data_IF_700595390388
#
_entry.id   IF_700595390388
#
_cell.length_a   1.000
_cell.length_b   1.000
_cell.length_c   1.000
_cell.angle_alpha   90.00
_cell.angle_beta   90.00
_cell.angle_gamma   90.00
#
_symmetry.space_group_name_H-M   'P 1'
#
loop_
_entity.id
_entity.type
_entity.pdbx_description
1 polymer ?
#
# COMPACT_ATOMS: atom_id res chain seq x y z
N UNK A 1 50.56 54.88 -27.77
CA UNK A 1 49.19 54.52 -27.83
C UNK A 1 48.76 53.15 -27.91
N UNK A 2 50.18 52.56 -28.33
CA UNK A 2 49.31 50.98 -28.68
C UNK A 2 49.49 49.94 -27.40
N UNK A 3 50.80 50.43 -26.72
CA UNK A 3 51.07 49.57 -25.77
C UNK A 3 50.10 49.79 -24.53
N UNK A 4 49.53 50.45 -24.28
CA UNK A 4 48.55 50.39 -22.58
C UNK A 4 47.13 50.13 -23.44
N UNK A 5 46.77 49.20 -24.70
CA UNK A 5 45.84 48.83 -25.01
C UNK A 5 46.41 47.55 -25.03
N UNK A 6 46.92 46.62 -24.90
CA UNK A 6 48.15 45.46 -24.84
C UNK A 6 47.70 45.32 -23.91
N UNK A 7 47.97 45.76 -23.08
CA UNK A 7 48.02 45.46 -21.30
C UNK A 7 46.61 45.34 -20.48
N UNK A 8 45.43 45.85 -21.03
CA UNK A 8 44.44 45.73 -20.65
C UNK A 8 43.72 44.51 -21.43
N UNK A 9 43.85 44.30 -22.79
CA UNK A 9 43.28 43.13 -23.26
C UNK A 9 44.13 42.17 -22.49
N UNK A 10 45.20 41.65 -22.16
CA UNK A 10 45.55 40.31 -21.88
C UNK A 10 45.12 40.43 -20.30
N UNK A 11 45.15 41.55 -19.54
CA UNK A 11 44.44 41.58 -18.63
C UNK A 11 43.36 41.02 -18.62
N UNK A 12 42.09 41.09 -19.22
CA UNK A 12 40.73 40.95 -19.67
C UNK A 12 40.80 39.09 -19.80
N UNK A 13 41.67 39.08 -21.03
CA UNK A 13 42.46 37.58 -20.65
C UNK A 13 42.23 36.87 -20.03
N UNK A 14 43.08 37.09 -19.31
CA UNK A 14 43.52 36.10 -18.19
C UNK A 14 42.27 36.41 -17.05
N UNK A 15 41.69 36.89 -16.64
CA UNK A 15 40.17 37.38 -15.91
C UNK A 15 39.30 35.96 -16.62
N UNK A 16 39.25 36.24 -17.95
CA UNK A 16 38.13 34.94 -18.68
C UNK A 16 38.90 33.81 -18.31
N UNK A 17 40.04 33.36 -18.65
CA UNK A 17 40.64 32.09 -18.41
C UNK A 17 40.57 31.77 -16.76
N UNK A 18 40.73 32.61 -16.14
CA UNK A 18 40.42 31.89 -14.54
C UNK A 18 38.86 31.55 -14.34
N UNK A 19 38.10 32.11 -14.93
CA UNK A 19 36.55 31.87 -14.97
C UNK A 19 36.02 30.36 -15.56
N UNK A 20 36.89 29.82 -16.05
CA UNK A 20 36.29 29.03 -16.71
C UNK A 20 37.15 27.57 -16.36
N UNK A 21 38.16 27.37 -15.45
CA UNK A 21 38.78 26.49 -14.37
C UNK A 21 37.84 26.14 -13.26
N UNK A 22 36.79 26.85 -12.82
CA UNK A 22 35.87 26.30 -11.44
C UNK A 22 35.19 25.28 -12.02
N UNK A 23 34.87 24.65 -12.80
CA UNK A 23 34.34 23.42 -12.86
C UNK A 23 34.22 22.53 -11.27
N UNK A 24 33.55 22.98 -10.76
CA UNK A 24 33.19 22.68 -9.74
C UNK A 24 32.54 21.00 -9.58
N UNK A 25 33.33 19.75 -9.26
CA UNK A 25 33.37 18.76 -9.47
C UNK A 25 32.16 18.35 -8.94
N UNK A 26 30.50 18.15 -9.55
CA UNK A 26 29.46 17.95 -8.26
C UNK A 26 29.83 16.21 -8.49
N UNK A 27 30.52 15.76 -6.95
CA UNK A 27 30.53 14.84 -6.66
C UNK A 27 28.98 14.31 -6.37
N UNK A 28 28.66 13.47 -7.18
CA UNK A 28 27.87 12.41 -6.90
C UNK A 28 28.21 12.05 -5.70
N UNK A 29 27.12 12.53 -4.58
CA UNK A 29 26.86 12.16 -3.26
C UNK A 29 26.21 10.63 -3.56
N UNK A 30 26.89 9.46 -3.50
CA UNK A 30 26.34 8.15 -3.81
C UNK A 30 25.36 8.14 -2.28
N UNK A 31 24.34 8.76 -2.25
CA UNK A 31 23.64 8.74 -1.12
C UNK A 31 23.94 7.10 -0.81
N UNK A 32 24.26 6.76 0.59
CA UNK A 32 24.26 5.52 1.03
C UNK A 32 22.67 5.59 0.98
N UNK A 33 21.87 4.17 1.11
CA UNK A 33 20.86 4.21 1.30
C UNK A 33 21.17 3.88 3.30
N UNK A 34 20.43 4.86 3.47
CA UNK A 34 20.14 4.83 5.03
C UNK A 34 19.01 4.11 4.98
N UNK A 35 19.52 2.86 5.64
CA UNK A 35 18.33 1.79 6.05
C UNK A 35 17.48 2.26 6.80
N UNK A 36 16.21 2.44 6.39
CA UNK A 36 14.69 2.94 7.11
C UNK A 36 14.69 1.89 7.99
N UNK A 37 14.82 2.18 9.29
CA UNK A 37 14.26 1.54 10.50
C UNK A 37 12.82 1.12 9.99
N UNK A 38 12.32 -0.28 9.71
CA UNK A 38 10.85 -0.96 9.49
C UNK A 38 10.27 -1.38 11.28
N UNK A 39 11.63 -1.46 11.63
CA UNK A 39 11.68 -2.07 13.32
C UNK A 39 11.64 -1.01 14.14
N UNK A 40 11.08 -1.39 15.61
CA UNK A 40 11.41 -0.60 16.43
C UNK A 40 12.92 -0.57 16.67
N UNK A 41 13.30 0.25 17.90
CA UNK A 41 14.97 0.29 18.06
C UNK A 41 15.66 -1.46 18.54
N UNK A 42 16.30 -1.85 18.50
CA UNK A 42 16.87 -3.06 18.80
C UNK A 42 15.56 -4.60 18.66
N UNK A 43 15.18 -4.12 17.67
CA UNK A 43 13.94 -5.50 17.60
C UNK A 43 15.03 -5.90 15.87
N UNK A 44 14.57 -7.11 15.69
CA UNK A 44 14.39 -8.11 14.78
C UNK A 44 13.48 -7.79 13.31
N UNK A 45 14.33 -7.11 12.82
CA UNK A 45 12.75 -6.84 11.40
C UNK A 45 12.73 -7.78 10.07
N UNK A 46 13.72 -8.98 10.14
CA UNK A 46 13.40 -10.24 9.10
C UNK A 46 13.47 -11.36 9.97
N UNK A 47 12.55 -12.34 9.30
CA UNK A 47 12.59 -13.51 9.56
C UNK A 47 12.76 -14.28 7.83
N UNK A 48 13.80 -15.29 7.87
CA UNK A 48 13.88 -15.56 6.75
C UNK A 48 13.60 -14.41 5.83
N UNK A 49 12.56 -14.89 4.51
CA UNK A 49 12.27 -13.86 3.45
C UNK A 49 11.53 -12.71 3.87
N UNK A 50 10.85 -12.96 5.10
CA UNK A 50 9.58 -11.44 5.38
C UNK A 50 9.95 -10.74 6.12
N UNK A 51 9.61 -9.84 5.77
CA UNK A 51 10.12 -8.25 6.76
C UNK A 51 9.27 -8.35 7.93
N UNK A 52 9.81 -7.74 8.78
CA UNK A 52 9.02 -7.72 9.87
C UNK A 52 9.03 -6.52 10.54
N UNK A 53 7.97 -5.63 10.24
CA UNK A 53 8.08 -3.96 10.48
C UNK A 53 6.71 -3.74 11.64
N UNK A 54 7.13 -2.99 12.15
CA UNK A 54 6.09 -2.57 13.34
C UNK A 54 4.99 -2.26 12.87
N UNK A 55 3.64 -2.46 13.91
CA UNK A 55 3.40 -2.73 14.99
C UNK A 55 3.97 -4.66 15.04
N UNK A 56 4.28 -5.32 13.88
CA UNK A 56 4.77 -6.94 14.33
C UNK A 56 5.82 -6.32 14.62
N UNK A 57 6.33 -7.62 15.13
CA UNK A 57 7.91 -7.86 16.26
C UNK A 57 8.45 -8.85 16.79
N UNK A 58 9.42 -9.43 16.62
CA UNK A 58 10.19 -10.33 17.06
C UNK A 58 10.79 -10.67 18.70
N UNK A 59 10.51 -10.25 19.57
CA UNK A 59 11.23 -10.10 20.83
C UNK A 59 10.72 -9.66 22.01
N UNK A 60 10.66 -9.60 23.13
CA UNK A 60 10.21 -9.16 24.05
C UNK A 60 9.97 -7.28 23.51
N UNK A 61 9.13 -6.99 24.03
CA UNK A 61 8.71 -5.28 23.51
C UNK A 61 9.04 -4.50 22.10
N UNK A 62 8.80 -5.64 21.50
CA UNK A 62 9.28 -5.49 19.78
C UNK A 62 7.60 -5.45 18.95
N UNK A 63 6.67 -5.98 19.17
CA UNK A 63 5.48 -5.67 18.47
C UNK A 63 4.58 -4.54 19.75
N UNK A 64 3.21 -4.15 19.13
CA UNK A 64 2.55 -2.94 19.88
C UNK A 64 1.53 -3.74 20.99
N UNK A 65 1.33 -4.78 20.42
CA UNK A 65 0.34 -5.62 21.05
C UNK A 65 1.18 -7.35 21.09
N UNK A 66 0.15 -7.99 21.54
CA UNK A 66 0.42 -9.36 21.51
C UNK A 66 -0.40 -10.30 20.43
N UNK A 67 -1.18 -9.44 19.14
CA UNK A 67 -1.93 -10.38 17.77
C UNK A 67 -0.80 -9.78 17.11
N UNK A 68 0.11 -8.83 17.47
CA UNK A 68 1.27 -8.61 16.42
C UNK A 68 2.41 -9.28 16.62
N UNK A 69 3.09 -9.71 17.79
CA UNK A 69 4.10 -10.77 18.49
C UNK A 69 4.32 -11.87 16.95
N UNK A 70 5.50 -11.72 16.28
CA UNK A 70 5.72 -12.98 15.58
C UNK A 70 7.05 -14.11 16.02
N UNK A 71 6.84 -15.37 16.51
CA UNK A 71 7.30 -16.14 16.53
C UNK A 71 8.40 -16.77 15.61
N UNK A 72 10.04 -15.96 15.23
CA UNK A 72 10.63 -16.80 13.98
C UNK A 72 10.77 -18.04 14.16
N UNK A 73 10.66 -19.08 13.55
CA UNK A 73 11.11 -20.31 13.13
C UNK A 73 11.92 -20.88 12.90
N UNK A 74 13.22 -20.89 13.86
CA UNK A 74 14.54 -21.21 12.88
C UNK A 74 14.49 -22.93 12.63
N UNK A 75 14.01 -23.33 13.22
CA UNK A 75 13.93 -25.08 12.62
C UNK A 75 14.09 -25.22 11.25
N UNK A 76 13.85 -24.32 10.08
CA UNK A 76 13.72 -24.39 8.84
C UNK A 76 14.21 -23.45 7.83
N UNK A 77 14.82 -23.60 6.72
CA UNK A 77 15.76 -23.24 5.55
C UNK A 77 14.84 -22.87 4.68
N UNK A 78 14.62 -22.17 4.72
CA UNK A 78 14.43 -20.57 5.27
C UNK A 78 13.77 -20.65 6.60
N UNK A 79 14.24 -19.33 7.18
CA UNK A 79 13.50 -19.55 8.47
C UNK A 79 12.03 -19.10 8.29
N UNK A 80 11.01 -19.30 9.22
CA UNK A 80 9.89 -18.96 8.89
C UNK A 80 8.76 -18.17 10.20
N UNK A 81 8.43 -17.25 9.74
CA UNK A 81 7.72 -16.44 10.65
C UNK A 81 6.08 -17.08 11.35
N UNK A 82 5.80 -16.59 12.16
CA UNK A 82 4.18 -17.32 12.62
C UNK A 82 3.70 -16.40 13.71
N UNK A 83 2.33 -15.90 13.53
CA UNK A 83 1.79 -15.21 14.44
C UNK A 83 1.44 -15.95 15.46
N UNK A 84 2.31 -15.32 16.64
CA UNK A 84 2.60 -16.19 17.87
C UNK A 84 0.91 -16.15 18.44
N UNK A 85 0.03 -15.98 18.29
CA UNK A 85 -1.38 -15.95 18.94
C UNK A 85 -2.16 -16.97 17.95
N UNK A 86 -2.35 -16.95 16.77
CA UNK A 86 -3.37 -17.43 15.78
C UNK A 86 -2.01 -18.67 15.29
N UNK A 87 -1.21 -18.64 15.71
CA UNK A 87 -0.11 -20.28 15.03
C UNK A 87 -0.06 -20.13 13.53
N UNK A 88 -0.36 -18.46 12.50
CA UNK A 88 -0.41 -18.99 10.94
C UNK A 88 1.11 -18.68 10.48
N UNK A 89 1.48 -18.93 9.86
CA UNK A 89 2.73 -18.63 9.34
C UNK A 89 2.39 -17.50 8.23
N UNK A 90 3.54 -16.30 8.80
CA UNK A 90 3.30 -15.55 7.38
C UNK A 90 4.10 -15.58 6.39
N UNK A 91 3.50 -15.26 5.43
CA UNK A 91 3.96 -15.20 4.13
C UNK A 91 4.24 -13.78 3.42
N UNK A 92 3.84 -12.42 3.99
CA UNK A 92 4.14 -11.20 3.82
C UNK A 92 3.32 -10.27 4.52
N UNK A 93 4.04 -9.14 4.75
CA UNK A 93 3.71 -8.30 5.42
C UNK A 93 3.48 -7.09 4.53
N UNK A 94 2.74 -6.37 4.55
CA UNK A 94 2.97 -5.17 3.36
C UNK A 94 3.91 -4.22 3.81
N UNK A 95 4.44 -3.40 2.97
CA UNK A 95 5.50 -2.41 3.37
C UNK A 95 4.76 -1.02 2.25
N UNK A 96 3.40 -1.01 1.91
CA UNK A 96 2.70 -0.31 1.09
C UNK A 96 2.60 1.10 1.95
N UNK A 97 3.16 0.86 3.35
CA UNK A 97 3.65 2.32 4.38
C UNK A 97 5.04 3.09 3.94
N UNK A 98 5.67 2.11 3.49
CA UNK A 98 6.87 2.87 2.60
C UNK A 98 6.76 3.53 1.48
N UNK A 99 5.24 3.62 0.89
CA UNK A 99 5.41 4.47 0.05
C UNK A 99 4.32 5.84 0.33
N UNK A 100 4.74 7.05 -0.45
CA UNK A 100 5.04 8.53 0.46
C UNK A 100 3.11 8.88 -0.06
N UNK A 101 2.56 8.20 -0.41
CA UNK A 101 1.16 8.96 -0.97
C UNK A 101 0.16 7.50 -0.79
N UNK A 102 -1.05 8.77 0.13
CA UNK A 102 -2.29 7.67 0.18
C UNK A 102 -3.20 6.64 0.34
N UNK A 103 -2.08 5.35 -0.56
CA UNK A 103 -2.47 4.20 -0.60
C UNK A 103 -1.84 3.15 0.23
N UNK A 104 -2.45 3.36 1.45
CA UNK A 104 -1.66 2.19 2.14
C UNK A 104 -2.44 1.41 2.48
N UNK A 105 -2.75 -0.42 2.10
CA UNK A 105 -3.14 -0.88 1.99
C UNK A 105 -2.55 -1.85 3.15
N UNK A 106 -2.89 -1.90 4.32
CA UNK A 106 -1.93 -2.84 5.67
C UNK A 106 -2.65 -3.87 5.72
N UNK A 107 -1.37 -4.85 4.73
CA UNK A 107 -2.06 -6.42 4.27
C UNK A 107 -0.95 -6.99 5.13
N UNK A 108 -1.84 -8.52 5.57
CA UNK A 108 -1.32 -9.32 6.06
C UNK A 108 -1.43 -10.85 5.57
N UNK A 109 -0.34 -11.23 4.37
CA UNK A 109 -0.83 -12.80 4.01
C UNK A 109 -0.19 -13.51 4.77
N UNK A 110 -1.03 -14.78 4.98
CA UNK A 110 -0.97 -15.61 5.78
C UNK A 110 -1.38 -17.24 5.16
N UNK A 111 -0.04 -18.49 5.57
CA UNK A 111 -0.53 -19.48 5.05
C UNK A 111 -1.68 -20.13 5.82
N UNK A 112 -2.92 -20.21 5.79
CA UNK A 112 -4.17 -21.08 5.51
C UNK A 112 -4.63 -21.76 5.30
N UNK A 113 -4.91 -23.09 6.45
CA UNK A 113 -5.48 -24.17 6.13
C UNK A 113 -6.72 -23.94 4.88
N UNK A 114 -6.39 -25.34 4.31
CA UNK A 114 -7.67 -26.17 3.18
C UNK A 114 -8.85 -26.84 4.24
N UNK A 115 -10.13 -27.22 4.29
CA UNK A 115 -10.76 -27.20 4.51
C UNK A 115 -10.93 -28.53 3.81
N UNK A 116 -10.90 -29.67 4.24
CA UNK A 116 -11.35 -31.03 4.06
C UNK A 116 -12.53 -31.90 4.21
N UNK A 117 -13.42 -32.74 3.27
CA UNK A 117 -14.46 -33.45 3.95
C UNK A 117 -14.20 -34.91 3.24
N UNK A 118 -14.12 -35.70 3.86
CA UNK A 118 -14.41 -37.24 3.30
C UNK A 118 -13.13 -37.39 2.31
N UNK A 119 -11.71 -36.68 2.95
CA UNK A 119 -10.88 -37.23 2.17
C UNK A 119 -9.68 -37.66 2.54
N UNK A 120 -9.19 -38.97 1.80
CA UNK A 120 -8.38 -40.14 2.26
C UNK A 120 -7.21 -39.52 3.05
N UNK A 121 -6.25 -39.74 3.68
CA UNK A 121 -5.34 -39.28 4.42
C UNK A 121 -4.78 -37.61 4.96
N UNK A 122 -6.20 -36.86 4.39
CA UNK A 122 -6.40 -35.63 5.21
C UNK A 122 -7.19 -35.35 6.20
N UNK A 123 -6.93 -34.72 7.22
CA UNK A 123 -7.52 -34.44 8.19
C UNK A 123 -8.19 -33.70 8.04
N UNK A 124 -9.65 -34.20 8.78
CA UNK A 124 -11.01 -33.37 7.98
C UNK A 124 -10.76 -31.97 9.09
N UNK A 125 -11.05 -31.03 8.66
CA UNK A 125 -10.77 -29.16 9.28
C UNK A 125 -11.70 -28.49 8.83
N UNK A 126 -12.99 -29.04 9.91
CA UNK A 126 -13.87 -28.18 9.91
C UNK A 126 -13.66 -27.01 10.67
N UNK A 127 -12.30 -26.10 10.67
CA UNK A 127 -12.19 -25.23 11.55
C UNK A 127 -12.78 -24.16 11.33
N UNK A 128 -13.27 -23.20 12.26
CA UNK A 128 -14.19 -21.93 12.06
C UNK A 128 -12.37 -21.34 12.07
N UNK A 129 -12.74 -19.99 11.23
CA UNK A 129 -11.62 -18.62 11.42
C UNK A 129 -12.62 -17.84 12.37
N UNK A 130 -12.22 -17.18 13.52
CA UNK A 130 -13.09 -15.89 14.13
C UNK A 130 -11.85 -15.18 14.41
N UNK A 131 -12.27 -13.60 13.34
CA UNK A 131 -11.63 -12.50 13.46
C UNK A 131 -12.30 -11.76 14.12
N UNK A 132 -13.47 -12.41 15.46
CA UNK A 132 -14.06 -11.33 16.33
C UNK A 132 -13.12 -10.58 17.32
N UNK A 133 -13.38 -9.45 17.47
CA UNK A 133 -12.19 -8.74 18.77
C UNK A 133 -10.26 -9.33 18.10
N UNK A 134 -10.08 -9.77 17.21
CA UNK A 134 -9.05 -8.81 17.16
C UNK A 134 -8.28 -8.56 15.79
N UNK A 135 -7.10 -7.74 15.88
CA UNK A 135 -7.25 -6.39 15.08
C UNK A 135 -6.92 -6.99 13.50
N UNK A 136 -7.98 -8.04 12.90
CA UNK A 136 -7.67 -8.39 11.68
C UNK A 136 -8.82 -8.65 11.22
N UNK A 137 -8.90 -8.42 9.84
CA UNK A 137 -10.18 -8.11 9.10
C UNK A 137 -10.24 -8.96 7.34
N UNK A 138 -11.21 -9.68 6.98
CA UNK A 138 -11.06 -10.15 5.42
C UNK A 138 -10.52 -9.08 4.48
N UNK A 139 -10.40 -8.95 3.57
CA UNK A 139 -9.96 -8.15 2.09
C UNK A 139 -10.98 -8.77 1.19
N UNK A 140 -11.71 -7.86 0.20
CA UNK A 140 -12.19 -8.12 -0.91
C UNK A 140 -11.27 -8.64 -2.08
N UNK A 141 -10.01 -8.65 -1.46
CA UNK A 141 -8.82 -8.99 -2.31
C UNK A 141 -8.39 -10.92 -2.35
N UNK A 142 -9.69 -11.50 -1.52
CA UNK A 142 -9.78 -12.82 -1.48
C UNK A 142 -10.91 -13.39 -2.53
N UNK A 143 -11.02 -14.27 -2.81
CA UNK A 143 -11.96 -15.46 -3.47
C UNK A 143 -12.28 -16.81 -2.34
N UNK A 144 -13.36 -16.99 -2.41
CA UNK A 144 -14.09 -18.44 -2.11
C UNK A 144 -14.19 -19.78 -2.64
N UNK A 145 -13.72 -20.77 -2.87
CA UNK A 145 -13.27 -22.05 -3.97
C UNK A 145 -13.99 -22.92 -3.08
N UNK A 146 -14.79 -23.39 -3.72
CA UNK A 146 -15.26 -24.99 -3.47
C UNK A 146 -14.76 -25.85 -4.54
N UNK A 147 -14.58 -27.39 -4.08
CA UNK A 147 -13.92 -27.80 -5.29
C UNK A 147 -14.28 -29.57 -4.94
N UNK A 148 -15.11 -29.89 -5.98
CA UNK A 148 -15.52 -31.28 -6.10
C UNK A 148 -16.83 -31.43 -6.93
N UNK A 149 -17.51 -32.95 -7.51
CA UNK A 149 -18.73 -32.97 -8.15
C UNK A 149 -19.50 -32.94 -6.55
N UNK A 150 -20.59 -31.92 -6.84
CA UNK A 150 -21.53 -31.77 -5.97
C UNK A 150 -21.22 -30.84 -4.57
N UNK A 151 -20.32 -30.27 -4.54
CA UNK A 151 -20.00 -29.54 -3.65
C UNK A 151 -20.89 -28.49 -3.46
N UNK A 152 -21.41 -28.05 -2.28
CA UNK A 152 -21.97 -27.14 -1.75
C UNK A 152 -21.47 -26.48 -0.12
N UNK A 153 -20.48 -25.80 -0.52
CA UNK A 153 -19.92 -24.73 0.85
C UNK A 153 -19.98 -23.71 1.07
N UNK A 154 -20.24 -23.38 2.09
CA UNK A 154 -21.03 -22.53 2.66
C UNK A 154 -20.06 -21.15 3.68
N UNK A 155 -20.31 -20.23 3.95
CA UNK A 155 -19.51 -19.30 4.86
C UNK A 155 -20.93 -18.67 5.58
N UNK A 156 -20.51 -19.36 6.90
CA UNK A 156 -22.09 -18.82 7.68
C UNK A 156 -20.79 -17.70 8.89
N UNK A 157 -21.52 -16.49 9.05
CA UNK A 157 -21.18 -15.81 10.52
C UNK A 157 -21.32 -16.86 11.97
N UNK A 158 -20.46 -16.97 12.10
CA UNK A 158 -21.18 -17.24 13.70
C UNK A 158 -21.83 -16.60 14.75
N UNK A 159 -21.92 -15.54 14.43
CA UNK A 159 -22.54 -14.29 15.12
C UNK A 159 -23.61 -14.44 15.68
N UNK A 160 -24.40 -15.57 16.28
CA UNK A 160 -25.75 -15.71 17.08
C UNK A 160 -27.31 -15.64 16.04
N UNK A 161 -26.93 -14.84 14.58
CA UNK A 161 -28.58 -15.42 13.62
C UNK A 161 -27.15 -15.87 12.44
N UNK A 162 -27.12 -17.02 11.93
CA UNK A 162 -26.82 -17.92 10.81
C UNK A 162 -27.39 -17.48 9.84
N UNK A 163 -27.04 -16.37 9.25
CA UNK A 163 -27.40 -16.14 7.95
C UNK A 163 -25.86 -16.41 7.06
N UNK A 164 -25.89 -17.50 6.18
CA UNK A 164 -24.86 -17.40 4.80
C UNK A 164 -24.82 -16.58 4.27
N UNK A 165 -23.89 -15.70 4.50
CA UNK A 165 -23.64 -14.71 3.83
C UNK A 165 -23.10 -15.36 2.17
N UNK A 166 -22.25 -16.01 2.20
CA UNK A 166 -21.89 -15.95 0.74
C UNK A 166 -21.73 -17.53 0.62
N UNK A 167 -21.91 -17.83 -0.83
CA UNK A 167 -21.81 -19.36 -0.69
C UNK A 167 -21.06 -20.20 -2.17
N UNK A 168 -21.11 -21.22 -2.39
CA UNK A 168 -19.87 -22.21 -3.08
C UNK A 168 -20.99 -23.13 -3.84
N UNK A 169 -21.50 -23.17 -4.95
CA UNK A 169 -22.03 -24.54 -5.48
C UNK A 169 -21.55 -25.23 -6.44
N UNK A 170 -21.26 -26.15 -6.33
CA UNK A 170 -20.78 -26.76 -8.44
C UNK A 170 -21.85 -28.15 -8.27
N UNK A 171 -22.17 -28.56 -9.74
CA UNK A 171 -22.86 -29.65 -10.02
C UNK A 171 -21.69 -30.75 -11.05
N UNK A 172 -21.60 -31.84 -11.48
CA UNK A 172 -20.89 -32.84 -11.67
C UNK A 172 -20.70 -32.82 -13.13
N UNK A 173 -19.62 -33.30 -13.25
CA UNK A 173 -19.25 -32.69 -15.06
C UNK A 173 -20.65 -34.45 -15.70
N UNK A 174 -21.10 -34.13 -16.41
CA UNK A 174 -21.89 -35.44 -16.86
C UNK A 174 -21.28 -36.21 -18.34
N UNK A 175 -20.20 -35.90 -18.31
CA UNK A 175 -19.62 -36.17 -19.79
C UNK A 175 -17.77 -35.76 -19.97
N UNK A 176 -17.34 -37.22 -20.00
CA UNK A 176 -15.50 -36.85 -20.61
C UNK A 176 -15.10 -36.16 -21.81
N UNK A 177 -15.84 -35.45 -22.22
CA UNK A 177 -15.56 -34.32 -23.15
C UNK A 177 -14.73 -33.28 -22.45
N UNK A 178 -13.60 -33.71 -22.05
CA UNK A 178 -12.82 -32.64 -21.25
C UNK A 178 -12.39 -31.84 -22.54
N UNK A 179 -13.27 -30.19 -22.38
CA UNK A 179 -12.94 -29.61 -23.20
C UNK A 179 -11.44 -28.99 -23.02
N UNK A 180 -10.63 -29.25 -24.05
CA UNK A 180 -8.80 -28.78 -24.13
C UNK A 180 -8.91 -27.42 -23.86
N UNK A 181 -9.55 -27.27 -22.85
CA UNK A 181 -9.20 -26.08 -22.13
C UNK A 181 -7.79 -26.10 -21.43
N UNK A 182 -6.42 -25.30 -21.55
CA UNK A 182 -5.18 -25.21 -21.34
C UNK A 182 -5.56 -24.24 -19.77
N UNK A 183 -6.56 -24.23 -19.34
CA UNK A 183 -6.98 -23.39 -18.40
C UNK A 183 -7.70 -24.20 -16.92
N UNK A 184 -7.93 -24.22 -16.02
CA UNK A 184 -9.01 -24.35 -14.93
C UNK A 184 -10.23 -23.46 -14.70
N UNK A 185 -11.16 -23.66 -15.15
CA UNK A 185 -12.27 -22.87 -15.65
C UNK A 185 -13.56 -23.27 -14.31
N UNK A 186 -13.30 -22.50 -13.07
CA UNK A 186 -14.41 -22.96 -11.92
C UNK A 186 -15.36 -22.38 -11.92
N UNK A 187 -16.45 -23.15 -13.11
CA UNK A 187 -17.68 -21.93 -13.58
C UNK A 187 -18.63 -22.82 -12.95
N UNK A 188 -18.42 -23.57 -11.97
CA UNK A 188 -19.52 -24.15 -11.56
C UNK A 188 -19.68 -25.61 -11.44
N UNK A 189 -18.88 -26.47 -12.62
CA UNK A 189 -18.64 -27.65 -12.93
C UNK A 189 -17.28 -28.58 -12.43
N UNK A 190 -17.86 -29.38 -11.54
CA UNK A 190 -16.57 -29.81 -10.38
C UNK A 190 -15.92 -29.09 -9.53
N UNK A 191 -16.00 -27.55 -9.33
CA UNK A 191 -15.53 -26.32 -8.87
C UNK A 191 -16.65 -24.77 -9.11
N UNK A 192 -16.57 -24.28 -8.06
CA UNK A 192 -17.05 -22.99 -8.04
C UNK A 192 -15.90 -21.92 -7.16
N UNK A 193 -16.19 -20.44 -7.43
CA UNK A 193 -15.73 -19.61 -7.10
C UNK A 193 -16.79 -18.14 -6.35
N UNK A 194 -16.10 -17.58 -5.50
CA UNK A 194 -17.17 -16.47 -5.10
C UNK A 194 -16.50 -15.42 -4.69
N UNK A 195 -16.61 -13.79 -4.69
CA UNK A 195 -16.01 -13.00 -4.15
C UNK A 195 -16.69 -12.99 -2.55
N UNK A 196 -15.98 -12.67 -1.75
CA UNK A 196 -16.59 -11.95 -0.65
C UNK A 196 -16.34 -10.27 -0.81
N UNK A 197 -17.82 -9.89 0.22
CA UNK A 197 -17.76 -8.50 0.31
C UNK A 197 -16.89 -7.99 1.73
N UNK A 198 -16.02 -7.12 1.77
CA UNK A 198 -15.48 -6.49 2.41
C UNK A 198 -16.42 -5.89 3.67
N UNK A 199 -16.15 -6.33 5.15
CA UNK A 199 -16.85 -5.64 6.12
C UNK A 199 -18.06 -5.97 6.49
N UNK A 200 -18.39 -7.42 5.90
CA UNK A 200 -19.43 -8.54 6.09
C UNK A 200 -19.26 -9.70 7.01
N UNK A 201 -17.51 -10.06 6.80
CA UNK A 201 -17.90 -11.32 7.90
C UNK A 201 -16.77 -11.72 8.49
N UNK A 202 -16.82 -11.81 9.73
CA UNK A 202 -16.03 -11.58 11.07
C UNK A 202 -15.17 -12.56 11.40
N UNK A 203 -16.24 -14.18 11.10
CA UNK A 203 -16.22 -15.64 11.39
C UNK A 203 -16.19 -16.32 9.99
N UNK A 204 -15.83 -17.36 9.64
CA UNK A 204 -15.94 -18.09 8.69
C UNK A 204 -15.75 -19.71 8.94
N UNK A 205 -17.13 -20.29 8.59
CA UNK A 205 -17.19 -21.37 8.81
C UNK A 205 -17.56 -22.46 7.47
N UNK A 206 -16.53 -23.47 7.29
CA UNK A 206 -17.00 -23.93 5.97
C UNK A 206 -18.13 -25.17 6.40
N UNK A 207 -19.09 -25.30 5.70
CA UNK A 207 -19.86 -26.57 5.80
C UNK A 207 -20.50 -26.86 4.69
N UNK A 208 -20.18 -28.34 4.38
CA UNK A 208 -20.19 -29.28 3.48
C UNK A 208 -21.69 -29.80 3.52
N UNK A 209 -22.54 -29.31 2.58
CA UNK A 209 -23.82 -29.72 2.51
C UNK A 209 -23.55 -31.74 2.25
N UNK A 210 -24.40 -32.50 2.68
CA UNK A 210 -24.47 -33.97 2.22
C UNK A 210 -25.91 -34.27 1.84
N UNK A 211 -26.48 -33.24 1.73
CA UNK A 211 -28.06 -33.64 1.15
C UNK A 211 -28.35 -33.30 -0.47
N UNK A 212 -27.31 -34.81 -0.98
CA UNK A 212 -27.93 -35.54 -2.41
C UNK A 212 -29.37 -36.03 -2.39
N UNK A 213 -30.35 -35.32 -2.74
CA UNK A 213 -31.54 -36.16 -2.78
C UNK A 213 -31.03 -37.16 -4.28
N UNK A 214 -30.63 -38.56 -3.82
CA UNK A 214 -30.44 -39.86 -4.41
C UNK A 214 -31.08 -40.58 -4.42
N UNK A 215 -31.44 -41.35 -4.69
CA UNK A 215 -32.85 -42.68 -4.32
C UNK A 215 -31.99 -43.35 -3.73
N UNK A 216 -32.80 -44.48 -2.99
CA UNK A 216 -32.39 -45.92 -2.29
C UNK A 216 -31.37 -46.82 -3.08
N UNK A 217 -31.50 -46.86 -4.66
CA UNK A 217 -31.00 -47.37 -5.42
C UNK A 217 -29.47 -46.80 -5.81
N UNK A 218 -29.27 -45.20 -5.30
CA UNK A 218 -27.60 -44.54 -5.80
C UNK A 218 -27.03 -44.35 -4.31
N UNK A 219 -27.77 -44.89 -3.44
CA UNK A 219 -27.05 -44.59 -1.81
C UNK A 219 -26.19 -46.05 -1.90
N UNK A 220 -26.34 -47.47 -2.44
CA UNK A 220 -25.28 -48.16 -2.10
C UNK A 220 -24.08 -48.17 -2.92
N UNK A 221 -24.39 -47.57 -4.11
CA UNK A 221 -22.91 -46.93 -5.52
C UNK A 221 -22.40 -45.75 -4.71
N UNK A 222 -23.23 -45.07 -3.43
CA UNK A 222 -22.58 -43.44 -3.09
C UNK A 222 -21.43 -43.95 -1.99
N UNK A 223 -22.18 -44.90 -1.11
CA UNK A 223 -21.21 -45.51 0.06
C UNK A 223 -19.96 -46.05 -0.14
N UNK A 224 -19.63 -46.71 -1.51
CA UNK A 224 -18.48 -47.21 -1.80
C UNK A 224 -17.38 -45.90 -2.50
N UNK A 225 -17.94 -44.77 -2.72
CA UNK A 225 -17.06 -43.40 -3.28
C UNK A 225 -17.50 -41.96 -2.89
N UNK A 226 -16.98 -42.17 -1.69
CA UNK A 226 -17.18 -40.84 -0.50
C UNK A 226 -15.85 -39.94 -1.89
N UNK A 227 -16.86 -38.67 -2.30
CA UNK A 227 -15.70 -38.00 -3.12
C UNK A 227 -15.33 -37.07 -2.74
N UNK A 228 -14.11 -36.87 -2.23
CA UNK A 228 -13.10 -36.17 -1.34
C UNK A 228 -13.43 -34.43 -2.05
N UNK A 229 -14.08 -33.70 -1.01
CA UNK A 229 -14.85 -32.18 -0.96
C UNK A 229 -13.54 -31.57 -0.74
N UNK A 230 -13.36 -30.52 -0.75
CA UNK A 230 -12.54 -29.20 -0.05
C UNK A 230 -13.03 -28.16 -0.19
N UNK A 231 -12.73 -26.90 0.34
CA UNK A 231 -12.78 -25.56 0.05
C UNK A 231 -11.64 -24.70 0.83
N UNK A 232 -11.88 -23.44 0.53
CA UNK A 232 -10.69 -22.83 1.08
C UNK A 232 -11.37 -20.99 0.78
N UNK A 233 -10.44 -20.33 1.27
CA UNK A 233 -10.72 -18.78 0.74
C UNK A 233 -9.24 -18.62 0.65
N UNK A 234 -8.72 -17.72 -0.57
CA UNK A 234 -7.22 -17.97 -1.08
C UNK A 234 -7.35 -16.25 -1.69
N UNK A 235 -6.28 -15.91 -1.33
CA UNK A 235 -5.78 -14.21 -2.58
C UNK A 235 -6.28 -14.39 -4.03
N UNK A 236 -6.58 -13.31 -4.50
CA UNK A 236 -7.10 -13.52 -5.65
C UNK A 236 -6.15 -13.70 -6.73
N UNK A 237 -4.90 -12.85 -6.60
CA UNK A 237 -3.93 -12.66 -7.34
C UNK A 237 -3.28 -14.40 -7.67
N UNK A 238 -2.87 -14.80 -6.34
CA UNK A 238 -2.36 -15.83 -6.66
C UNK A 238 -3.60 -17.26 -7.01
N UNK A 239 -4.69 -17.03 -6.76
CA UNK A 239 -5.54 -17.80 -7.49
C UNK A 239 -5.58 -17.78 -8.89
N UNK A 240 -5.98 -16.64 -9.16
CA UNK A 240 -5.71 -16.49 -10.57
C UNK A 240 -4.22 -17.06 -11.25
N UNK A 241 -3.47 -16.58 -11.19
CA UNK A 241 -1.83 -16.90 -10.92
C UNK A 241 -1.63 -18.64 -11.47
N UNK A 242 -2.28 -19.65 -10.11
CA UNK A 242 -2.62 -20.73 -10.67
C UNK A 242 -3.21 -21.26 -11.35
N UNK A 243 -4.85 -20.89 -11.69
CA UNK A 243 -5.18 -21.17 -12.75
C UNK A 243 -4.98 -21.00 -14.41
N UNK A 244 -4.27 -19.92 -14.49
CA UNK A 244 -3.74 -19.52 -15.51
C UNK A 244 -2.01 -20.47 -15.99
N UNK A 245 -1.10 -20.89 -15.17
CA UNK A 245 -0.36 -21.96 -15.13
C UNK A 245 -0.56 -23.40 -14.60
N UNK A 246 -2.29 -23.75 -14.37
CA UNK A 246 -2.37 -25.03 -14.20
C UNK A 246 -3.22 -25.89 -14.56
N UNK A 247 -3.26 -26.62 -15.33
CA UNK A 247 -4.60 -27.58 -16.22
C UNK A 247 -4.81 -28.41 -15.38
N UNK A 248 -4.41 -28.62 -14.36
CA UNK A 248 -4.96 -29.55 -13.38
C UNK A 248 -5.54 -29.03 -11.87
N UNK A 249 -6.92 -29.33 -11.54
CA UNK A 249 -7.95 -28.69 -10.79
C UNK A 249 -7.39 -29.48 -9.41
N UNK A 250 -7.35 -30.67 -9.37
CA UNK A 250 -6.94 -32.09 -8.78
C UNK A 250 -5.59 -31.66 -7.98
N UNK A 251 -4.63 -31.01 -8.33
CA UNK A 251 -3.66 -30.78 -7.76
C UNK A 251 -3.25 -29.95 -6.20
N UNK A 252 -4.55 -29.25 -6.59
CA UNK A 252 -5.06 -28.32 -5.06
C UNK A 252 -5.16 -29.43 -4.02
N UNK A 253 -6.02 -30.24 -4.08
CA UNK A 253 -5.75 -32.03 -3.71
C UNK A 253 -4.71 -32.24 -2.22
N UNK A 254 -3.48 -31.76 -3.28
CA UNK A 254 -2.50 -32.27 -2.48
C UNK A 254 -1.86 -31.32 -1.57
N UNK A 255 -2.32 -29.96 -1.95
CA UNK A 255 -1.83 -28.96 -0.74
C UNK A 255 -2.48 -29.13 0.36
N UNK A 256 -1.94 -28.77 1.70
CA UNK A 256 -2.58 -28.43 2.53
C UNK A 256 -2.66 -26.53 3.00
N UNK A 257 -2.25 -26.33 2.36
CA UNK A 257 -2.46 -24.86 3.35
C UNK A 257 -2.56 -23.68 1.74
N UNK A 258 -3.78 -22.96 1.54
CA UNK A 258 -3.11 -21.30 0.85
C UNK A 258 -3.03 -19.79 1.48
N UNK A 259 -2.68 -18.91 0.45
CA UNK A 259 -2.21 -17.37 1.21
C UNK A 259 -3.79 -17.19 1.21
N UNK A 260 -3.85 -16.37 1.83
CA UNK A 260 -4.89 -16.12 2.54
C UNK A 260 -4.37 -14.19 2.93
N UNK A 261 -5.08 -13.38 2.03
CA UNK A 261 -4.96 -12.04 2.48
C UNK A 261 -5.77 -11.29 3.38
N UNK A 262 -5.13 -10.78 4.69
CA UNK A 262 -6.05 -10.37 5.62
C UNK A 262 -5.66 -8.65 5.67
N UNK A 263 -6.74 -7.36 6.07
CA UNK A 263 -6.40 -6.52 6.82
C UNK A 263 -6.02 -6.50 7.98
N UNK A 264 -4.88 -5.71 8.32
CA UNK A 264 -4.85 -5.51 10.21
C UNK A 264 -5.06 -3.74 10.17
N UNK A 265 -5.34 -3.72 11.30
CA UNK A 265 -5.53 -2.09 11.87
C UNK A 265 -5.36 -1.90 13.34
N UNK A 266 -5.19 -0.82 13.24
CA UNK A 266 -4.79 -0.47 15.35
C UNK A 266 -5.94 0.10 16.15
N UNK A 267 -6.24 -0.48 16.62
CA UNK A 267 -7.59 0.44 17.43
C UNK A 267 -7.04 1.41 18.48
N UNK A 268 -7.63 2.93 18.16
CA UNK A 268 -6.71 3.82 18.38
C UNK A 268 -7.54 4.36 19.89
N UNK A 269 -8.46 3.40 20.28
CA UNK A 269 -9.04 3.43 21.82
C UNK A 269 -7.79 2.52 22.61
N UNK A 270 -7.44 1.90 22.53
CA UNK A 270 -6.78 1.12 22.85
C UNK A 270 -5.23 1.22 23.30
N UNK A 271 -4.74 2.01 22.98
CA UNK A 271 -3.63 2.35 23.20
C UNK A 271 -3.30 3.91 23.58
N UNK A 272 -2.52 4.40 24.46
CA UNK A 272 -2.26 5.67 25.17
C UNK A 272 -1.34 6.52 24.20
N UNK A 273 -0.11 5.82 23.70
CA UNK A 273 0.62 6.39 22.70
C UNK A 273 0.04 7.41 21.50
N UNK A 274 -1.33 6.97 21.54
CA UNK A 274 -2.06 7.99 20.75
C UNK A 274 -2.93 8.90 21.14
N UNK A 275 -3.21 9.19 22.65
CA UNK A 275 -3.98 9.84 23.18
C UNK A 275 -3.16 11.21 23.26
N UNK A 276 -2.09 11.21 23.30
CA UNK A 276 -1.41 12.30 23.78
C UNK A 276 -0.28 13.25 22.35
N UNK A 277 -0.08 12.07 21.80
CA UNK A 277 0.82 13.26 20.74
C UNK A 277 -0.07 13.30 19.40
N UNK A 278 -1.02 12.71 19.48
CA UNK A 278 -2.12 12.99 18.02
C UNK A 278 -2.88 14.64 17.97
N UNK A 279 -1.81 14.84 18.57
CA UNK A 279 -2.21 16.67 18.83
C UNK A 279 -1.73 17.51 17.16
N UNK A 280 -2.11 16.75 16.00
CA UNK A 280 -2.18 17.51 14.87
C UNK A 280 -0.70 18.20 13.78
N UNK A 281 0.11 18.45 14.61
CA UNK A 281 1.31 19.15 13.92
C UNK A 281 2.39 19.30 14.62
N UNK A 282 2.71 18.11 15.25
CA UNK A 282 4.11 18.27 16.15
C UNK A 282 5.47 17.95 15.65
N UNK A 283 5.41 16.74 14.82
CA UNK A 283 5.91 15.63 13.85
C UNK A 283 5.92 16.16 12.42
N UNK A 284 6.71 16.49 11.99
CA UNK A 284 6.91 16.63 10.75
C UNK A 284 6.81 15.10 9.60
N UNK A 285 6.27 15.53 8.60
CA UNK A 285 6.00 15.25 7.60
C UNK A 285 4.85 13.47 8.10
N UNK A 286 5.05 13.50 9.24
CA UNK A 286 4.04 12.05 9.81
C UNK A 286 1.96 12.54 9.89
N UNK A 287 1.25 11.63 9.37
CA UNK A 287 0.18 11.67 9.76
C UNK A 287 -0.57 10.42 9.82
N UNK A 288 -1.60 10.81 10.95
CA UNK A 288 -1.95 9.33 11.29
C UNK A 288 -4.05 10.28 11.46
N UNK A 289 -4.71 9.22 10.73
CA UNK A 289 -6.38 9.73 10.25
C UNK A 289 -6.92 8.61 11.28
N UNK A 290 -7.68 8.74 12.01
CA UNK A 290 -8.28 8.42 13.07
C UNK A 290 -9.94 8.17 11.88
N UNK A 291 -10.12 6.52 11.76
CA UNK A 291 -11.34 6.41 10.76
C UNK A 291 -11.89 5.38 11.54
N UNK A 292 -13.58 5.33 11.42
CA UNK A 292 -14.18 4.44 11.95
C UNK A 292 -14.84 3.84 10.33
N UNK A 293 -14.54 2.61 10.36
CA UNK A 293 -15.25 1.57 9.42
C UNK A 293 -16.37 1.21 10.19
N UNK A 294 -17.95 1.44 9.49
CA UNK A 294 -19.02 0.51 9.48
C UNK A 294 -18.86 -0.45 9.14
N UNK A 295 -18.48 -1.88 10.01
CA UNK A 295 -18.88 -3.10 10.10
C UNK A 295 -20.52 -3.54 10.46
N UNK A 296 -20.67 -4.32 9.45
CA UNK A 296 -22.21 -4.58 9.25
C UNK A 296 -22.11 -6.52 9.99
N UNK A 297 -22.86 -6.60 11.37
CA UNK A 297 -22.72 -7.89 11.06
C UNK A 297 -23.81 -8.32 12.17
N UNK A 298 -24.61 -9.25 11.94
CA UNK A 298 -25.60 -10.35 12.41
C UNK A 298 -26.84 -9.49 13.58
N UNK A 299 -25.58 -8.70 14.38
CA UNK A 299 -25.97 -7.57 15.57
C UNK A 299 -26.19 -6.44 15.24
N UNK A 300 -26.19 -6.25 14.18
CA UNK A 300 -26.10 -4.55 13.53
C UNK A 300 -24.86 -4.17 13.03
N UNK A 301 -24.95 -2.97 12.52
CA UNK A 301 -23.99 -2.49 12.59
C UNK A 301 -23.12 -1.31 13.23
N UNK A 302 -21.36 -2.08 13.92
CA UNK A 302 -20.81 -1.52 14.69
C UNK A 302 -19.73 -0.72 13.85
N UNK A 303 -19.18 0.07 14.76
CA UNK A 303 -18.02 0.81 14.86
C UNK A 303 -16.73 0.60 14.98
N UNK A 304 -15.74 0.11 13.92
CA UNK A 304 -14.44 -0.01 14.15
C UNK A 304 -13.69 0.69 14.23
N UNK A 305 -13.02 1.80 15.76
CA UNK A 305 -11.92 2.54 15.62
C UNK A 305 -10.67 2.32 15.31
N UNK A 306 -10.46 2.64 13.68
CA UNK A 306 -8.98 2.56 13.24
C UNK A 306 -8.01 3.74 13.04
N UNK A 307 -6.69 3.06 13.33
CA UNK A 307 -5.64 4.16 13.16
C UNK A 307 -5.14 3.75 11.90
N UNK A 308 -4.82 4.51 11.17
CA UNK A 308 -4.31 4.69 9.54
C UNK A 308 -3.29 5.68 9.47
N UNK A 309 -1.74 5.56 9.98
CA UNK A 309 -0.67 6.38 9.70
C UNK A 309 -0.28 6.35 8.66
N UNK A 310 0.15 7.26 7.76
CA UNK A 310 1.38 7.64 6.79
C UNK A 310 2.30 8.53 6.48
N UNK A 311 3.56 8.05 6.11
CA UNK A 311 4.81 9.36 6.00
C UNK A 311 4.60 10.28 4.88
N UNK A 312 4.14 11.24 4.89
CA UNK A 312 4.00 12.66 3.71
C UNK A 312 5.10 13.04 3.43
N UNK A 313 5.71 12.49 2.10
CA UNK A 313 6.82 13.10 1.02
C UNK A 313 7.83 12.49 1.88
N UNK A 314 8.30 11.46 3.04
CA UNK A 314 9.16 10.67 3.64
C UNK A 314 8.91 9.34 3.06
N UNK A 315 10.07 8.27 2.96
CA UNK A 315 9.81 7.62 3.11
C UNK A 315 10.31 6.70 4.86
N UNK A 316 9.43 5.49 5.04
CA UNK A 316 9.60 4.96 6.52
C UNK A 316 9.05 4.57 6.83
N UNK A 317 8.64 3.82 8.49
CA UNK A 317 7.52 3.21 9.00
C UNK A 317 7.08 4.14 10.20
N UNK A 318 5.59 4.59 9.44
CA UNK A 318 4.81 5.69 10.24
C UNK A 318 4.49 5.76 11.60
N UNK A 319 4.63 3.53 12.28
CA UNK A 319 4.07 3.94 13.57
C UNK A 319 5.34 3.58 14.33
N UNK A 320 6.07 4.24 14.03
CA UNK A 320 7.58 4.22 14.79
C UNK A 320 7.81 5.84 15.14
N UNK A 321 8.47 6.13 16.08
CA UNK A 321 8.50 7.56 16.74
C UNK A 321 10.00 8.08 16.07
N UNK A 322 9.70 9.03 14.85
CA UNK A 322 10.48 9.51 14.01
C UNK A 322 11.11 8.51 12.99
N UNK A 323 9.70 7.43 12.45
CA UNK A 323 9.84 6.60 11.51
C UNK A 323 9.76 6.79 9.95
N UNK A 324 9.55 8.00 10.10
CA UNK A 324 9.73 9.05 8.47
C UNK A 324 10.95 9.78 8.65
N UNK A 325 12.04 9.01 7.83
CA UNK A 325 13.07 10.01 7.67
C UNK A 325 13.98 9.90 6.89
N UNK A 326 13.15 8.89 5.22
CA UNK A 326 14.20 8.82 4.47
C UNK A 326 13.55 10.09 2.91
N UNK A 327 13.48 11.26 2.83
CA UNK A 327 12.92 12.00 1.53
C UNK A 327 12.92 10.90 0.66
N UNK A 328 11.31 11.53 -0.19
CA UNK A 328 11.09 11.17 -1.47
C UNK A 328 11.52 11.91 -2.38
N UNK A 329 12.53 11.39 -3.91
CA UNK A 329 12.71 12.81 -4.55
C UNK A 329 11.29 12.59 -5.35
N UNK A 330 10.57 13.26 -5.31
CA UNK A 330 9.64 13.46 -6.24
C UNK A 330 10.02 13.97 -7.53
N UNK A 331 10.83 14.87 -8.26
CA UNK A 331 11.39 15.21 -9.51
C UNK A 331 12.32 13.97 -10.23
N UNK A 332 12.23 12.70 -9.27
CA UNK A 332 12.91 11.56 -9.62
C UNK A 332 12.26 10.50 -10.31
N UNK A 333 11.21 10.50 -9.06
CA UNK A 333 10.27 9.51 -9.32
C UNK A 333 8.69 9.67 -9.45
N UNK A 334 8.68 11.01 -10.28
CA UNK A 334 7.37 11.50 -10.38
C UNK A 334 7.20 12.52 -10.78
N UNK A 335 8.14 12.70 -11.72
CA UNK A 335 8.76 13.73 -12.40
C UNK A 335 7.74 14.76 -13.43
N UNK A 336 6.75 13.58 -13.84
CA UNK A 336 5.18 14.12 -14.56
C UNK A 336 4.32 14.89 -14.24
N UNK A 337 4.50 14.87 -12.32
CA UNK A 337 3.39 15.71 -11.00
C UNK A 337 3.64 17.36 -11.90
N UNK A 338 4.80 17.94 -12.31
CA UNK A 338 5.14 19.32 -12.54
C UNK A 338 3.98 19.25 -13.96
N UNK A 339 3.63 18.85 -14.46
CA UNK A 339 3.36 18.80 -16.27
C UNK A 339 4.42 19.44 -17.06
N UNK A 340 3.61 20.10 -18.37
CA UNK A 340 4.63 20.75 -19.65
C UNK A 340 4.93 22.00 -18.77
N UNK A 341 6.36 22.26 -19.21
CA UNK A 341 6.77 23.71 -18.66
C UNK A 341 6.97 24.36 -17.44
N UNK A 342 7.38 23.08 -16.50
CA UNK A 342 7.50 23.65 -15.25
C UNK A 342 9.24 22.85 -14.65
N UNK A 343 9.80 23.45 -14.06
CA UNK A 343 10.73 22.52 -13.51
C UNK A 343 10.77 22.41 -12.18
N UNK A 344 10.63 20.64 -12.24
CA UNK A 344 10.73 20.62 -10.63
C UNK A 344 11.53 20.58 -9.90
N UNK A 345 11.51 21.22 -9.03
CA UNK A 345 12.01 21.52 -7.34
C UNK A 345 12.25 20.23 -6.38
N UNK A 346 13.17 19.17 -5.96
CA UNK A 346 12.86 18.69 -4.99
C UNK A 346 12.74 19.38 -3.69
N UNK A 347 12.14 19.27 -2.61
CA UNK A 347 12.30 19.82 -1.29
C UNK A 347 12.18 18.77 -0.19
N UNK A 348 12.65 18.72 1.09
CA UNK A 348 12.99 18.00 2.16
C UNK A 348 11.01 17.82 2.60
N UNK A 349 10.65 16.66 2.35
CA UNK A 349 9.19 16.46 2.36
C UNK A 349 8.03 16.94 1.69
N UNK A 350 8.82 17.40 0.27
CA UNK A 350 7.52 17.66 -0.28
C UNK A 350 7.96 18.50 -2.00
N UNK A 351 7.82 18.56 -2.66
CA UNK A 351 8.20 19.28 -3.97
C UNK A 351 7.37 20.45 -4.67
N UNK A 352 8.11 21.55 -5.59
CA UNK A 352 7.26 22.81 -5.69
C UNK A 352 7.55 22.54 -7.58
N UNK A 353 6.47 22.91 -8.38
CA UNK A 353 7.11 23.51 -9.77
C UNK A 353 7.51 24.78 -10.17
N UNK A 354 8.55 25.15 -10.54
CA UNK A 354 9.01 26.42 -10.94
C UNK A 354 8.34 26.75 -12.63
N UNK A 355 7.55 27.31 -12.50
CA UNK A 355 7.33 28.22 -14.06
C UNK A 355 8.34 28.92 -14.25
N UNK A 356 8.42 29.19 -15.52
CA UNK A 356 9.68 30.27 -16.14
C UNK A 356 8.61 31.26 -16.76
N UNK A 357 8.47 32.14 -15.72
CA UNK A 357 7.40 33.74 -16.45
C UNK A 357 8.60 34.41 -17.70
N UNK A 358 8.20 34.33 -18.55
CA UNK A 358 8.31 35.37 -19.61
C UNK A 358 7.81 36.60 -19.92
N UNK A 359 8.24 37.64 -18.85
CA UNK A 359 7.40 38.87 -19.15
C UNK A 359 7.79 39.22 -20.77
N UNK A 360 6.49 39.92 -21.31
CA UNK A 360 6.47 40.04 -22.59
C UNK A 360 6.44 41.87 -21.96
N UNK A 361 7.13 42.35 -22.42
CA UNK A 361 7.60 43.95 -22.43
C UNK A 361 7.19 44.19 -23.65
N UNK A 362 5.61 44.82 -24.04
CA UNK A 362 5.11 44.96 -25.18
C UNK A 362 5.13 46.89 -24.69
N UNK A 363 6.57 47.59 -25.64
CA UNK A 363 6.68 48.78 -25.21
C UNK A 363 5.95 49.13 -26.69
N UNK A 364 4.31 49.65 -26.42
CA UNK A 364 3.27 50.62 -27.44
C UNK A 364 4.43 51.67 -28.23
N UNK A 365 5.20 51.98 -28.96
CA UNK A 365 5.81 53.18 -29.78
C UNK A 365 5.10 53.71 -30.18
N UNK A 366 3.64 54.64 -30.40
CA UNK A 366 2.75 54.97 -30.38
C UNK A 366 2.37 56.66 -29.86
N UNK A 367 3.35 56.51 -28.63
CA UNK A 367 3.36 57.98 -27.90
C UNK A 367 4.86 58.35 -28.04
N UNK A 368 5.73 58.51 -29.33
CA UNK A 368 6.74 59.58 -29.46
C UNK A 368 6.53 59.91 -30.38
N UNK A 369 5.69 60.83 -30.44
CA UNK A 369 5.05 61.92 -31.55
C UNK A 369 4.89 63.51 -30.83
N UNK A 370 6.12 64.23 -29.88
CA UNK A 370 6.32 65.14 -29.77
C UNK A 370 7.41 65.26 -28.82
N UNK A 371 8.31 66.27 -29.33
CA UNK A 371 10.10 67.00 -28.88
C UNK A 371 9.47 66.84 -27.35
N UNK A 372 9.94 66.49 -26.65
CA UNK A 372 10.53 66.31 -25.22
C UNK A 372 11.53 65.77 -24.46
N UNK A 373 12.58 65.65 -24.90
CA UNK A 373 14.22 65.43 -23.48
C UNK A 373 14.48 64.03 -23.02
N UNK A 374 15.71 64.04 -23.82
CA UNK A 374 15.97 62.55 -23.85
C UNK A 374 16.90 62.38 -22.27
N UNK A 375 16.26 62.88 -21.62
CA UNK A 375 17.03 62.62 -20.23
C UNK A 375 16.14 62.15 -18.62
N UNK A 376 14.65 61.97 -19.01
CA UNK A 376 13.80 61.38 -18.14
C UNK A 376 13.07 59.96 -18.62
N UNK A 377 13.74 59.15 -19.86
CA UNK A 377 13.58 58.04 -20.04
C UNK A 377 14.26 56.85 -19.17
N UNK A 378 15.25 57.14 -19.24
CA UNK A 378 16.21 56.72 -18.67
C UNK A 378 15.91 56.15 -17.41
N UNK A 379 15.45 57.67 -16.55
CA UNK A 379 14.99 57.44 -15.39
C UNK A 379 13.79 56.15 -14.85
N UNK A 380 13.00 56.41 -15.46
CA UNK A 380 11.22 55.60 -15.73
C UNK A 380 12.15 54.21 -15.78
N UNK A 381 13.10 53.98 -17.06
CA UNK A 381 13.38 52.65 -17.02
C UNK A 381 14.18 51.86 -15.60
N UNK A 382 15.00 52.33 -15.15
CA UNK A 382 15.34 52.12 -14.16
C UNK A 382 14.07 52.18 -12.58
N UNK A 383 13.70 52.92 -12.35
CA UNK A 383 12.07 52.91 -11.47
C UNK A 383 11.65 51.59 -11.60
N UNK A 384 11.56 51.44 -13.24
CA UNK A 384 10.41 50.16 -12.97
C UNK A 384 11.23 48.31 -12.48
N UNK A 385 12.76 48.95 -13.06
CA UNK A 385 13.65 47.97 -12.43
C UNK A 385 13.55 47.40 -10.68
N UNK A 386 14.16 48.37 -10.49
CA UNK A 386 13.91 48.52 -9.05
C UNK A 386 12.76 48.45 -8.54
N UNK A 387 11.39 48.62 -8.77
CA UNK A 387 10.17 48.00 -8.52
C UNK A 387 9.89 46.67 -8.19
N UNK A 388 10.37 45.88 -9.67
CA UNK A 388 10.63 44.55 -9.59
C UNK A 388 11.45 43.99 -8.68
N UNK A 389 12.59 44.10 -8.57
CA UNK A 389 13.42 43.56 -6.96
C UNK A 389 12.84 43.65 -5.66
N UNK A 390 11.87 44.49 -5.49
CA UNK A 390 11.78 44.60 -4.29
C UNK A 390 9.87 44.76 -3.81
N UNK A 391 9.21 43.65 -5.03
CA UNK A 391 8.11 43.25 -4.68
C UNK A 391 7.83 41.74 -4.42
N UNK A 392 9.02 41.23 -2.82
CA UNK A 392 8.71 40.27 -1.76
C UNK A 392 8.75 41.33 -0.99
N UNK A 393 7.42 40.55 -0.24
CA UNK A 393 6.84 41.34 0.83
C UNK A 393 5.64 42.13 0.61
N UNK A 394 4.44 41.87 1.10
CA UNK A 394 3.36 42.64 1.04
C UNK A 394 2.79 43.02 2.33
N UNK A 395 2.55 43.97 2.33
CA UNK A 395 1.53 43.94 3.80
C UNK A 395 1.48 45.82 3.79
N UNK A 396 -0.26 46.18 3.92
CA UNK A 396 -1.23 46.81 4.00
C UNK A 396 -0.81 48.49 3.62
N UNK A 397 -2.26 48.58 3.41
CA UNK A 397 -2.42 50.60 2.87
C UNK A 397 -2.72 51.53 3.70
N UNK A 398 -2.15 53.04 3.76
CA UNK A 398 -2.95 54.20 4.71
C UNK A 398 -2.58 55.50 3.72
N UNK A 399 -3.52 56.02 3.26
CA UNK A 399 -3.52 57.52 3.35
C UNK A 399 -2.60 58.65 3.51
N UNK A 400 -2.00 59.53 2.74
CA UNK A 400 -1.95 60.79 2.44
C UNK A 400 -2.54 61.44 1.62
N UNK A 401 -2.91 62.67 1.63
CA UNK A 401 -3.44 63.82 0.40
C UNK A 401 -2.08 64.98 0.05
N UNK A 402 -2.46 65.56 -1.03
CA UNK A 402 -2.34 67.05 -1.16
C UNK A 402 -0.94 67.23 -1.58
N UNK A 403 -0.82 67.40 -2.47
CA UNK A 403 -0.47 69.03 -3.85
C UNK A 403 -0.59 68.71 -4.97
#
# INVERSE_FOLDING_TARGET
>A
MMRRRIWVVLGLLVIAVTSMLGIAQATSASGALLNVSIAKDNCVAQCGNVKIPFPFGIGSDCSLDKWFEIVCNKSTTPHRPFLKHAQWEVLNISDSYMKPYRQQDQQLQVNYPISFFNCANKLETQKTLDLTGIPFTFTSGNIFVGVSCGVLAKIDSSSGNKYSQTGCTSICSSNDNKTTSNQILCNGIDCCETSISDNQVDTFEILFDNSTAITEAEQNQYESNKECKFAFMVDSDYWYNYKNHSTNITGIRNMDYVPLNLSWYLNYTDFDLFKTDMSYGKVPFHSCTRVNYAYTSAYGRYWQPQLQCYCSGLRGNPYLVGGCSQDVNECDEYSDWCGGGATCVNTHGDYHCSYKHKFILIVDATVLHSELQCDYAFGLLLLSHLMAVHSKWAILPSILTLL
#
